data_IF_607203830683
#
_entry.id   IF_607203830683
#
_cell.length_a   1.000
_cell.length_b   1.000
_cell.length_c   1.000
_cell.angle_alpha   90.00
_cell.angle_beta   90.00
_cell.angle_gamma   90.00
#
_symmetry.space_group_name_H-M   'P 1'
#
loop_
_entity.id
_entity.type
_entity.pdbx_description
1 polymer ?
#
# COMPACT_ATOMS: atom_id res chain seq x y z
N UNK A 1 -13.59 -13.16 -9.65
CA UNK A 1 -14.30 -11.89 -9.38
C UNK A 1 -13.35 -10.62 -9.99
N UNK A 2 -14.19 -9.57 -9.55
CA UNK A 2 -14.26 -8.34 -10.98
C UNK A 2 -12.74 -7.38 -9.69
N UNK A 3 -11.74 -6.99 -10.23
CA UNK A 3 -10.11 -6.11 -9.93
C UNK A 3 -11.38 -4.91 -9.41
N UNK A 4 -11.83 -4.78 -8.27
CA UNK A 4 -12.15 -3.43 -7.73
C UNK A 4 -11.00 -2.83 -7.02
N UNK A 5 -10.27 -1.57 -6.81
CA UNK A 5 -9.56 -0.75 -6.19
C UNK A 5 -9.94 -0.96 -4.65
N UNK A 6 -11.20 -0.25 -4.45
CA UNK A 6 -12.28 -0.70 -2.68
C UNK A 6 -13.26 -0.69 -3.14
N UNK A 7 -14.02 -0.92 -2.01
CA UNK A 7 -15.23 -1.36 -1.38
C UNK A 7 -16.28 -0.39 -1.11
N UNK A 8 -17.33 0.38 -1.24
CA UNK A 8 -18.04 1.01 -0.85
C UNK A 8 -19.29 0.42 0.32
N UNK A 9 -19.38 0.78 1.06
CA UNK A 9 -20.88 0.37 1.89
C UNK A 9 -21.07 0.92 3.13
N UNK A 10 -21.98 1.01 3.78
CA UNK A 10 -22.43 1.13 5.07
C UNK A 10 -22.52 0.47 6.00
N UNK A 11 -22.28 -0.49 5.63
CA UNK A 11 -21.55 -2.13 7.16
C UNK A 11 -19.95 -1.86 7.56
N UNK A 12 -20.13 -1.45 8.64
CA UNK A 12 -19.26 -0.89 9.16
C UNK A 12 -18.51 -2.70 9.89
N UNK A 13 -19.06 -3.40 9.89
CA UNK A 13 -19.03 -5.22 10.28
C UNK A 13 -18.12 -5.55 9.06
N UNK A 14 -18.42 -5.10 8.05
CA UNK A 14 -18.13 -6.02 6.57
C UNK A 14 -16.59 -6.49 6.79
N UNK A 15 -16.32 -7.45 6.56
CA UNK A 15 -14.85 -7.69 7.00
C UNK A 15 -14.41 -8.10 5.53
N UNK A 16 -13.28 -6.77 5.12
CA UNK A 16 -12.67 -7.20 3.38
C UNK A 16 -11.44 -6.91 3.45
N UNK A 17 -10.56 -7.79 2.44
CA UNK A 17 -9.24 -7.43 2.39
C UNK A 17 -8.48 -6.00 1.58
N UNK A 18 -10.20 -5.42 1.37
CA UNK A 18 -9.81 -4.30 0.31
C UNK A 18 -10.13 -3.21 1.05
N UNK A 19 -9.60 -2.06 0.91
CA UNK A 19 -9.95 -0.20 1.63
C UNK A 19 -11.81 -0.85 1.88
N UNK A 20 -11.87 -0.50 2.56
CA UNK A 20 -13.48 0.29 3.24
C UNK A 20 -14.25 1.67 2.64
N UNK A 21 -14.25 2.40 1.66
CA UNK A 21 -14.97 3.56 1.52
C UNK A 21 -16.40 3.82 2.42
N UNK A 22 -16.44 3.89 3.86
CA UNK A 22 -17.76 3.91 4.56
C UNK A 22 -18.48 5.33 4.39
N UNK A 23 -20.01 5.05 4.02
CA UNK A 23 -20.84 5.88 3.05
C UNK A 23 -21.18 6.94 4.30
N UNK A 24 -21.16 6.82 5.46
CA UNK A 24 -21.88 7.66 6.54
C UNK A 24 -21.02 8.34 6.61
N UNK A 25 -19.02 8.99 6.30
CA UNK A 25 -18.54 9.63 6.45
C UNK A 25 -17.77 10.12 5.46
N UNK A 26 -17.50 9.76 4.26
CA UNK A 26 -16.99 9.74 2.70
C UNK A 26 -18.06 10.45 1.75
N UNK A 27 -19.49 10.08 1.83
CA UNK A 27 -20.45 10.82 1.22
C UNK A 27 -21.40 11.53 1.43
N UNK A 28 -21.19 12.93 1.14
CA UNK A 28 -22.24 13.88 1.48
C UNK A 28 -23.41 14.24 0.83
N UNK A 29 -24.39 14.16 1.83
CA UNK A 29 -25.73 13.96 1.63
C UNK A 29 -26.37 15.55 1.16
N UNK A 30 -27.21 15.44 0.35
CA UNK A 30 -28.36 14.19 -0.16
C UNK A 30 -26.84 13.88 -1.80
N UNK A 31 -27.50 12.46 -1.03
CA UNK A 31 -27.21 11.59 -2.58
C UNK A 31 -27.33 11.76 -3.88
N UNK A 32 -26.71 12.78 -4.42
CA UNK A 32 -27.05 13.02 -6.12
C UNK A 32 -25.91 12.49 -6.99
N UNK A 33 -26.07 12.18 -8.16
CA UNK A 33 -24.59 11.86 -9.70
C UNK A 33 -23.90 12.08 -9.24
N UNK A 34 -23.74 13.44 -8.75
CA UNK A 34 -22.93 14.60 -8.92
C UNK A 34 -21.94 14.35 -7.82
N UNK A 35 -22.84 14.55 -6.81
CA UNK A 35 -22.34 14.28 -5.54
C UNK A 35 -21.43 12.87 -5.14
N UNK A 36 -21.98 12.10 -5.32
CA UNK A 36 -21.38 10.30 -5.51
C UNK A 36 -20.22 10.58 -6.31
N UNK A 37 -20.23 11.12 -6.86
CA UNK A 37 -19.24 11.08 -8.62
C UNK A 37 -17.58 11.77 -7.95
N UNK A 38 -17.88 12.78 -7.04
CA UNK A 38 -16.89 13.88 -6.59
C UNK A 38 -16.09 13.09 -5.73
N UNK A 39 -17.51 12.73 -4.85
CA UNK A 39 -17.04 12.00 -3.56
C UNK A 39 -16.23 10.67 -3.60
N UNK A 40 -16.45 9.92 -4.51
CA UNK A 40 -15.66 8.75 -5.34
C UNK A 40 -14.50 9.02 -5.37
N UNK A 41 -14.47 9.96 -6.21
CA UNK A 41 -12.81 10.31 -7.03
C UNK A 41 -12.11 10.59 -5.55
N UNK A 42 -12.99 11.63 -5.13
CA UNK A 42 -12.00 12.32 -3.78
C UNK A 42 -11.39 10.99 -2.89
N UNK A 43 -11.96 9.94 -2.75
CA UNK A 43 -11.64 9.02 -2.15
C UNK A 43 -10.60 8.07 -2.40
N UNK A 44 -10.86 8.22 -4.14
CA UNK A 44 -9.65 7.57 -4.89
C UNK A 44 -8.85 7.65 -4.76
N UNK A 45 -8.65 9.31 -5.23
CA UNK A 45 -7.25 10.18 -5.07
C UNK A 45 -6.74 9.73 -4.11
N UNK A 46 -7.20 10.12 -2.71
CA UNK A 46 -6.60 9.89 -1.05
C UNK A 46 -6.42 8.63 -1.37
N UNK A 47 -6.69 7.54 -1.42
CA UNK A 47 -5.60 6.28 -1.51
C UNK A 47 -4.57 6.02 -2.81
N UNK A 48 -4.99 6.52 -3.76
CA UNK A 48 -3.59 6.60 -4.33
C UNK A 48 -2.41 7.24 -4.13
N UNK A 49 -2.83 8.70 -3.29
CA UNK A 49 -1.59 9.36 -2.48
C UNK A 49 -1.76 8.61 -1.28
N UNK A 50 -2.30 7.68 -0.73
CA UNK A 50 -1.49 7.43 0.23
C UNK A 50 -0.55 5.62 -0.19
N UNK A 51 -0.73 5.07 -1.33
CA UNK A 51 -0.37 3.95 -1.51
C UNK A 51 0.80 4.99 -2.35
N UNK A 52 1.20 5.80 -2.72
CA UNK A 52 2.57 6.32 -2.96
C UNK A 52 3.92 6.03 -1.92
N UNK A 53 4.80 5.95 -2.51
CA UNK A 53 5.61 5.41 -1.85
C UNK A 53 6.63 6.89 -1.01
N UNK A 54 6.09 6.57 0.46
CA UNK A 54 7.05 7.65 1.24
C UNK A 54 8.48 7.94 0.46
N UNK A 55 8.79 9.35 0.12
CA UNK A 55 10.58 9.48 -0.11
C UNK A 55 11.36 8.83 1.35
N UNK A 56 11.12 8.63 2.24
CA UNK A 56 11.67 8.24 3.05
C UNK A 56 11.49 6.73 3.44
N UNK A 57 10.19 6.27 3.16
CA UNK A 57 10.03 4.76 2.90
C UNK A 57 10.87 4.35 1.85
N UNK A 58 11.17 4.90 0.63
CA UNK A 58 12.09 4.07 -0.45
C UNK A 58 13.28 4.50 0.02
N UNK A 59 13.99 5.36 0.54
CA UNK A 59 15.27 5.34 1.41
C UNK A 59 15.78 4.21 2.28
N UNK A 60 14.45 3.94 2.89
CA UNK A 60 14.49 2.92 4.02
C UNK A 60 14.45 1.66 3.13
N UNK A 61 13.79 1.27 2.29
CA UNK A 61 14.03 0.06 1.24
C UNK A 61 15.05 -0.30 0.70
N UNK A 62 15.99 0.82 0.29
CA UNK A 62 17.05 0.71 -0.96
C UNK A 62 17.96 0.56 0.27
N UNK A 63 18.33 1.40 1.60
CA UNK A 63 19.02 1.23 2.53
C UNK A 63 18.99 -0.64 2.91
N UNK A 64 17.92 -1.07 3.19
CA UNK A 64 17.77 -2.43 3.61
C UNK A 64 18.34 -3.29 2.51
N UNK A 65 18.13 -2.93 1.26
CA UNK A 65 18.86 -3.79 0.23
C UNK A 65 20.26 -3.73 0.23
N UNK A 66 20.71 -2.87 0.68
CA UNK A 66 22.15 -2.68 0.34
C UNK A 66 22.76 -3.35 1.56
N UNK A 67 22.29 -3.63 2.97
CA UNK A 67 22.64 -4.26 3.97
C UNK A 67 22.33 -5.38 3.55
N UNK A 68 21.80 -6.03 2.85
CA UNK A 68 21.35 -7.18 2.56
C UNK A 68 22.52 -7.99 2.11
N UNK A 69 22.74 -7.66 0.61
CA UNK A 69 24.01 -7.26 -0.46
C UNK A 69 25.22 -7.11 0.13
N UNK A 70 25.73 -6.75 1.57
CA UNK A 70 26.63 -6.48 1.97
C UNK A 70 26.97 -7.64 3.41
N UNK A 71 25.87 -8.13 3.54
CA UNK A 71 26.55 -9.96 4.38
C UNK A 71 25.54 -10.50 3.17
N UNK A 72 25.55 -10.68 2.06
CA UNK A 72 25.36 -12.08 1.62
C UNK A 72 26.82 -12.24 0.83
N UNK A 73 27.61 -10.92 0.45
CA UNK A 73 29.26 -10.72 0.27
C UNK A 73 30.00 -11.12 1.31
N UNK A 74 29.72 -10.74 2.32
CA UNK A 74 30.57 -11.21 3.39
C UNK A 74 30.72 -12.88 3.77
N UNK A 75 29.07 -13.26 3.60
CA UNK A 75 29.36 -14.85 4.11
C UNK A 75 29.56 -15.19 2.64
N UNK A 76 29.23 -14.93 1.61
CA UNK A 76 30.36 -15.63 0.61
C UNK A 76 31.68 -15.70 0.55
N UNK A 77 32.06 -14.60 1.35
CA UNK A 77 33.95 -14.84 1.29
C UNK A 77 34.30 -15.93 2.49
N UNK A 78 33.67 -15.78 3.12
CA UNK A 78 33.66 -16.68 4.33
C UNK A 78 33.41 -18.09 4.18
N UNK A 79 32.66 -18.61 3.25
CA UNK A 79 32.38 -19.69 2.44
C UNK A 79 33.12 -19.94 1.74
N UNK A 80 34.05 -19.08 0.80
CA UNK A 80 34.93 -19.51 -0.18
C UNK A 80 36.74 -19.75 0.61
N UNK A 81 36.82 -18.95 2.04
CA UNK A 81 37.96 -19.25 2.64
C UNK A 81 38.08 -20.71 3.34
N UNK A 82 36.58 -21.40 3.95
CA UNK A 82 36.24 -22.41 4.50
C UNK A 82 36.74 -23.71 3.31
N UNK A 83 36.28 -23.31 2.04
CA UNK A 83 36.52 -24.52 0.78
C UNK A 83 37.77 -24.21 0.43
N UNK A 84 38.25 -23.47 0.68
CA UNK A 84 40.25 -23.47 0.21
C UNK A 84 40.89 -23.94 1.07
N UNK A 85 40.53 -23.88 1.58
CA UNK A 85 41.69 -24.85 3.40
C UNK A 85 41.54 -26.31 2.64
#
# INVERSE_FOLDING_TARGET
MGVCDFVLSDDETLETNKPLCFIEERLRKPFTKQSVKEDTENYYRALKESEKPCEECEEMKISKEQKIQQLLEEYTQKLCQIISQ
#
